data_IF_303256739139
#
_entry.id   IF_303256739139
#
_cell.length_a   1.000
_cell.length_b   1.000
_cell.length_c   1.000
_cell.angle_alpha   90.00
_cell.angle_beta   90.00
_cell.angle_gamma   90.00
#
_symmetry.space_group_name_H-M   'P 1'
#
loop_
_entity.id
_entity.type
_entity.pdbx_description
1 polymer ?
#
# COMPACT_ATOMS: atom_id res chain seq x y z
N UNK A 1 -43.87 21.88 -1.60
CA UNK A 1 -42.74 21.24 -2.81
C UNK A 1 -41.35 21.77 -2.79
N UNK A 2 -40.79 21.21 -1.74
CA UNK A 2 -39.24 20.86 -1.50
C UNK A 2 -38.70 20.68 -2.13
N UNK A 3 -37.42 21.07 -2.75
CA UNK A 3 -37.06 20.35 -4.00
C UNK A 3 -35.75 20.16 -2.75
N UNK A 4 -35.37 18.99 -2.47
CA UNK A 4 -34.26 18.35 -1.96
C UNK A 4 -32.74 18.61 -2.42
N UNK A 5 -32.09 19.54 -2.95
CA UNK A 5 -30.97 19.64 -3.64
C UNK A 5 -30.02 18.25 -3.59
N UNK A 6 -30.24 17.47 -3.97
CA UNK A 6 -28.70 16.37 -4.55
C UNK A 6 -27.31 17.22 -3.85
N UNK A 7 -26.48 16.56 -3.08
CA UNK A 7 -25.75 16.77 -1.96
C UNK A 7 -24.35 17.06 -4.02
N UNK A 8 -23.68 18.03 -3.43
CA UNK A 8 -22.57 18.47 -5.00
C UNK A 8 -21.44 17.21 -4.93
N UNK A 9 -21.17 16.74 -6.32
CA UNK A 9 -20.15 15.99 -6.35
C UNK A 9 -18.77 16.26 -5.29
N UNK A 10 -18.29 17.38 -4.90
CA UNK A 10 -17.46 17.57 -3.99
C UNK A 10 -17.74 17.23 -2.79
N UNK A 11 -18.90 17.60 -2.25
CA UNK A 11 -19.15 16.67 -0.90
C UNK A 11 -19.00 14.91 -0.64
N UNK A 12 -19.55 15.12 -1.86
CA UNK A 12 -19.36 13.27 -2.00
C UNK A 12 -17.78 12.72 -1.95
N UNK A 13 -17.11 13.42 -2.32
CA UNK A 13 -15.65 13.48 -2.21
C UNK A 13 -14.96 14.20 -1.22
N UNK A 14 -14.95 14.96 -0.52
CA UNK A 14 -14.67 14.99 0.22
C UNK A 14 -15.08 14.50 1.91
N UNK A 15 -16.56 14.01 1.50
CA UNK A 15 -17.04 12.69 2.89
C UNK A 15 -16.45 11.77 2.26
N UNK A 16 -15.95 11.02 1.22
CA UNK A 16 -15.03 10.03 0.55
C UNK A 16 -13.63 10.23 1.40
N UNK A 17 -12.89 11.41 0.89
CA UNK A 17 -11.67 11.66 1.56
C UNK A 17 -11.42 11.52 2.95
N UNK A 18 -13.06 11.72 3.77
CA UNK A 18 -12.34 12.03 6.00
C UNK A 18 -13.04 10.52 5.78
N UNK A 19 -14.19 9.91 4.99
CA UNK A 19 -14.20 8.29 5.13
C UNK A 19 -13.29 7.56 4.49
N UNK A 20 -11.86 8.20 3.95
CA UNK A 20 -10.89 7.48 2.95
C UNK A 20 -9.63 7.24 4.18
N UNK A 21 -9.50 8.78 5.03
CA UNK A 21 -8.49 8.92 6.10
C UNK A 21 -9.07 7.98 7.01
N UNK A 22 -10.39 7.67 7.38
CA UNK A 22 -10.97 6.66 8.49
C UNK A 22 -10.66 6.05 8.09
N UNK A 23 -10.90 5.15 6.89
CA UNK A 23 -10.85 3.77 6.50
C UNK A 23 -9.35 3.48 6.36
N UNK A 24 -8.31 4.21 6.18
CA UNK A 24 -6.82 4.15 6.55
C UNK A 24 -6.54 3.89 7.65
N UNK A 25 -7.22 4.80 8.73
CA UNK A 25 -7.36 4.68 10.54
C UNK A 25 -7.92 3.30 10.78
N UNK A 26 -8.26 2.84 10.20
CA UNK A 26 -9.76 1.98 10.38
C UNK A 26 -9.13 0.62 9.90
N UNK A 27 -8.57 0.62 8.89
CA UNK A 27 -7.53 -0.64 8.33
C UNK A 27 -6.53 -1.31 8.91
N UNK A 28 -5.85 0.23 9.37
CA UNK A 28 -4.68 0.14 9.87
C UNK A 28 -4.73 -0.21 11.48
N UNK A 29 -6.12 0.65 12.40
CA UNK A 29 -6.03 -0.05 13.37
C UNK A 29 -6.55 -1.33 13.86
N UNK A 30 -7.37 -2.27 12.99
CA UNK A 30 -7.21 -3.46 12.64
C UNK A 30 -6.16 -4.18 12.82
N UNK A 31 -5.36 -4.12 11.56
CA UNK A 31 -3.85 -4.26 11.92
C UNK A 31 -3.34 -3.79 13.01
N UNK A 32 -3.52 -3.30 13.50
CA UNK A 32 -2.65 -2.92 15.07
C UNK A 32 -3.04 -3.40 15.89
N UNK A 33 -3.70 -4.28 16.16
CA UNK A 33 -4.35 -5.29 17.12
C UNK A 33 -3.56 -6.93 17.16
N UNK A 34 -2.83 -7.10 16.02
CA UNK A 34 -1.80 -8.25 16.34
C UNK A 34 -0.70 -7.89 15.49
N UNK A 35 0.32 -7.43 15.30
CA UNK A 35 1.56 -7.44 14.63
C UNK A 35 2.69 -6.84 15.56
N UNK A 36 3.58 -8.05 15.46
CA UNK A 36 4.81 -7.55 15.71
C UNK A 36 5.49 -6.90 14.60
N UNK A 37 6.25 -5.67 15.07
CA UNK A 37 6.76 -4.76 14.62
C UNK A 37 7.89 -5.03 13.52
N UNK A 38 8.01 -5.96 12.62
CA UNK A 38 8.25 -6.04 11.90
C UNK A 38 8.44 -6.11 9.76
N UNK A 39 7.86 -5.64 9.78
CA UNK A 39 7.57 -5.44 8.37
C UNK A 39 5.95 -4.37 7.55
N UNK A 40 5.52 -3.70 8.64
CA UNK A 40 4.08 -3.73 8.83
C UNK A 40 4.19 -2.57 6.81
N UNK A 41 5.21 -1.50 6.61
CA UNK A 41 4.87 -0.80 5.22
C UNK A 41 5.43 -1.84 4.23
N UNK A 42 6.27 -2.47 4.09
CA UNK A 42 5.76 -3.46 3.55
C UNK A 42 5.20 -4.32 2.37
N UNK A 43 3.86 -4.50 3.83
CA UNK A 43 2.81 -5.62 3.92
C UNK A 43 1.87 -4.33 2.89
N UNK A 44 1.81 -3.93 3.61
CA UNK A 44 0.84 -2.22 2.93
C UNK A 44 1.20 -2.03 1.92
N UNK A 45 2.45 -1.80 1.40
CA UNK A 45 2.84 -1.23 -0.15
C UNK A 45 2.74 -2.54 -1.21
N UNK A 46 2.95 -3.50 -0.43
CA UNK A 46 2.48 -5.23 -1.72
C UNK A 46 0.89 -5.50 -1.59
N UNK A 47 0.42 -5.01 -0.80
CA UNK A 47 -1.22 -5.30 -0.85
C UNK A 47 -2.03 -4.29 -1.76
N UNK A 48 -1.63 -3.10 -1.84
CA UNK A 48 -2.02 -2.35 -2.37
C UNK A 48 -1.26 -1.93 -3.90
N UNK A 49 -0.17 -2.25 -3.93
CA UNK A 49 0.35 -2.47 -5.09
C UNK A 49 -0.07 -4.39 -6.20
N UNK A 50 -0.62 -5.08 -5.44
CA UNK A 50 -1.37 -6.06 -6.07
C UNK A 50 -2.60 -5.23 -6.68
N UNK A 51 -3.40 -4.81 -5.83
CA UNK A 51 -5.17 -4.27 -5.76
C UNK A 51 -4.71 -3.46 -7.20
N UNK A 52 -3.97 -2.30 -7.29
CA UNK A 52 -3.42 -1.09 -7.97
C UNK A 52 -3.66 -2.16 -9.31
N UNK A 53 -2.58 -2.89 -9.57
CA UNK A 53 -1.91 -3.86 -10.73
C UNK A 53 -3.33 -4.09 -11.29
N UNK A 54 -4.06 -4.71 -10.28
CA UNK A 54 -5.42 -6.06 -10.87
C UNK A 54 -6.55 -5.18 -11.25
N UNK A 55 -6.25 -3.93 -10.38
CA UNK A 55 -7.40 -2.54 -11.44
C UNK A 55 -6.47 -2.36 -13.27
N UNK A 56 -5.46 -1.54 -12.91
CA UNK A 56 -4.99 -1.28 -14.24
C UNK A 56 -5.22 -2.03 -15.15
N UNK A 57 -4.98 -3.33 -15.11
CA UNK A 57 -5.26 -4.61 -15.91
C UNK A 57 -5.95 -4.94 -16.36
N UNK A 58 -7.37 -4.71 -15.72
CA UNK A 58 -9.09 -4.47 -15.82
C UNK A 58 -8.97 -3.76 -17.16
N UNK A 59 -8.63 -2.33 -16.58
CA UNK A 59 -8.91 -1.30 -17.23
C UNK A 59 -8.64 -1.64 -18.85
N UNK A 60 -7.45 -1.62 -19.07
CA UNK A 60 -6.54 -1.88 -20.23
C UNK A 60 -7.27 -2.74 -21.05
N UNK A 61 -8.18 -4.00 -20.46
CA UNK A 61 -8.88 -4.69 -21.17
C UNK A 61 -10.01 -4.35 -21.55
N UNK A 62 -11.15 -3.28 -20.61
CA UNK A 62 -12.47 -2.26 -21.63
C UNK A 62 -12.40 -1.61 -21.60
N UNK A 63 -10.76 -0.70 -22.40
CA UNK A 63 -10.99 1.19 -22.89
C UNK A 63 -9.55 1.12 -22.73
N UNK A 64 -9.19 0.82 -24.49
CA UNK A 64 -7.55 1.77 -24.42
C UNK A 64 -7.53 3.34 -24.70
N UNK A 65 -7.71 3.49 -23.59
CA UNK A 65 -8.03 5.16 -23.57
C UNK A 65 -6.48 5.90 -23.00
N UNK A 66 -6.40 6.82 -23.41
CA UNK A 66 -5.19 7.72 -22.70
C UNK A 66 -5.02 7.64 -21.36
N UNK A 67 -4.40 7.24 -20.63
CA UNK A 67 -4.50 7.11 -19.14
C UNK A 67 -4.83 8.57 -18.23
N UNK A 68 -5.70 8.92 -17.55
CA UNK A 68 -6.33 9.82 -17.10
C UNK A 68 -4.57 10.26 -16.25
N UNK A 69 -4.31 11.38 -15.51
CA UNK A 69 -3.64 11.82 -14.55
C UNK A 69 -3.06 10.77 -13.65
N UNK A 70 -4.49 10.80 -12.30
CA UNK A 70 -4.64 9.90 -11.50
C UNK A 70 -4.38 8.76 -11.58
N UNK A 71 -4.53 8.11 -13.02
CA UNK A 71 -4.07 6.71 -13.17
C UNK A 71 -2.73 6.13 -13.36
N UNK A 72 -2.01 7.56 -13.96
CA UNK A 72 -0.79 7.37 -14.28
C UNK A 72 0.10 7.70 -13.11
N UNK A 73 -0.41 8.95 -12.24
CA UNK A 73 0.38 8.62 -10.57
C UNK A 73 0.29 8.15 -9.88
N UNK A 74 -1.35 7.25 -9.75
CA UNK A 74 -1.06 5.83 -8.88
C UNK A 74 -0.38 4.96 -9.41
N UNK A 75 -0.47 4.27 -10.71
CA UNK A 75 0.71 2.98 -11.42
C UNK A 75 2.21 3.79 -11.28
N UNK A 76 2.73 4.78 -11.57
CA UNK A 76 4.09 4.66 -11.03
C UNK A 76 4.77 5.01 -9.55
N UNK A 77 3.63 5.81 -8.85
CA UNK A 77 4.21 5.53 -7.44
C UNK A 77 3.93 3.89 -6.81
N UNK A 78 2.60 3.73 -7.39
CA UNK A 78 2.77 1.88 -7.14
C UNK A 78 3.58 1.10 -7.04
N UNK A 79 4.17 1.16 -8.46
CA UNK A 79 5.94 0.38 -8.93
C UNK A 79 6.92 1.23 -8.14
N UNK A 80 7.25 2.53 -8.29
CA UNK A 80 8.15 3.18 -7.22
C UNK A 80 7.99 2.39 -6.05
N UNK A 81 7.34 2.16 -5.09
CA UNK A 81 6.73 1.62 -3.91
C UNK A 81 7.32 -0.45 -4.28
N UNK A 82 6.89 -0.32 -4.87
CA UNK A 82 7.17 -1.99 -5.27
C UNK A 82 8.61 -2.22 -5.17
N UNK A 83 9.23 -1.45 -5.92
CA UNK A 83 10.82 -1.28 -6.21
C UNK A 83 11.69 -0.86 -4.74
N UNK A 84 11.43 -0.31 -4.33
CA UNK A 84 11.86 -0.03 -2.99
C UNK A 84 11.69 -1.06 -1.70
N UNK A 85 10.35 -2.16 -2.10
CA UNK A 85 10.58 -3.23 -1.13
C UNK A 85 11.20 -3.96 -1.77
N UNK A 86 11.20 -4.64 -3.17
CA UNK A 86 12.36 -5.47 -3.87
C UNK A 86 14.02 -5.16 -3.68
N UNK A 87 14.08 -3.73 -4.10
CA UNK A 87 15.45 -3.86 -4.09
C UNK A 87 16.39 -2.76 -3.30
N UNK A 88 15.45 -2.25 -2.79
CA UNK A 88 15.87 -0.85 -1.91
C UNK A 88 15.54 -1.10 0.06
N UNK A 89 15.35 -2.59 0.13
CA UNK A 89 14.52 -2.22 1.74
C UNK A 89 15.12 -1.59 2.48
N UNK A 90 16.22 -0.90 2.37
CA UNK A 90 17.07 -0.49 3.90
C UNK A 90 16.54 1.43 3.51
N UNK A 91 15.99 1.53 2.23
CA UNK A 91 15.23 2.92 2.86
C UNK A 91 13.78 2.81 2.93
N UNK A 92 13.13 1.80 3.47
CA UNK A 92 12.04 1.27 4.18
C UNK A 92 12.24 1.65 5.75
N UNK A 93 11.01 1.98 6.08
CA UNK A 93 11.35 1.83 7.94
C UNK A 93 11.00 0.74 8.58
N UNK A 94 11.02 -0.36 8.12
CA UNK A 94 10.79 -1.85 8.30
C UNK A 94 12.16 -2.09 8.58
N UNK A 95 12.17 -2.93 9.39
CA UNK A 95 13.70 -3.97 9.72
C UNK A 95 13.66 -4.46 7.68
N UNK A 96 14.97 -4.32 7.81
CA UNK A 96 15.27 -5.03 5.95
C UNK A 96 15.38 -6.59 5.93
N UNK A 97 15.25 -7.17 7.42
CA UNK A 97 15.18 -8.55 6.78
C UNK A 97 13.68 -8.84 6.88
N UNK A 98 13.09 -8.04 7.44
CA UNK A 98 11.52 -8.70 7.56
C UNK A 98 10.76 -8.23 6.16
N UNK A 99 11.38 -6.85 5.99
CA UNK A 99 10.99 -6.40 4.38
C UNK A 99 11.20 -7.69 3.37
N UNK A 100 12.60 -7.86 3.39
CA UNK A 100 13.11 -9.28 2.39
C UNK A 100 12.40 -10.93 2.62
N UNK A 101 11.92 -10.69 3.51
CA UNK A 101 10.58 -12.22 4.18
C UNK A 101 9.55 -11.91 3.55
N UNK A 102 8.82 -10.96 3.90
CA UNK A 102 7.42 -10.73 3.15
C UNK A 102 7.55 -10.97 1.25
N UNK A 103 8.82 -9.59 1.18
CA UNK A 103 8.59 -10.20 -0.40
C UNK A 103 8.63 -11.16 -1.00
N UNK A 104 9.80 -12.56 -0.25
CA UNK A 104 10.24 -13.86 -0.71
C UNK A 104 8.78 -14.44 -0.28
N UNK A 105 8.18 -14.30 0.51
CA UNK A 105 6.99 -14.95 0.81
C UNK A 105 5.90 -14.68 -0.74
N UNK A 106 5.65 -13.75 -0.84
CA UNK A 106 4.68 -12.79 -1.49
C UNK A 106 5.00 -13.72 -2.98
N UNK A 107 6.59 -13.41 -3.35
CA UNK A 107 7.12 -14.40 -4.41
C UNK A 107 6.56 -15.59 -4.29
N UNK A 108 6.76 -16.24 -3.53
CA UNK A 108 6.46 -17.84 -2.99
C UNK A 108 4.88 -17.91 -3.27
N UNK A 109 4.11 -17.23 -3.06
CA UNK A 109 2.73 -16.96 -3.05
C UNK A 109 2.21 -17.13 -4.20
N UNK A 110 2.69 -16.12 -4.95
CA UNK A 110 2.25 -15.88 -6.82
C UNK A 110 2.45 -16.89 -7.44
N UNK A 111 3.93 -17.80 -7.16
CA UNK A 111 3.96 -19.30 -8.08
C UNK A 111 3.38 -20.36 -7.52
N UNK A 112 3.24 -20.29 -5.87
CA UNK A 112 2.14 -21.45 -5.52
C UNK A 112 0.74 -21.42 -6.53
N UNK A 113 0.14 -19.97 -6.46
CA UNK A 113 -0.80 -19.52 -6.99
C UNK A 113 -1.27 -19.76 -8.20
N UNK A 114 -0.16 -20.09 -9.15
CA UNK A 114 -0.13 -20.27 -10.55
C UNK A 114 0.48 -21.59 -11.29
N UNK A 115 0.49 -22.46 -10.23
CA UNK A 115 1.19 -23.89 -9.99
C UNK A 115 2.65 -23.90 -9.99
N UNK A 116 3.40 -23.04 -9.80
CA UNK A 116 4.79 -23.68 -9.22
C UNK A 116 5.52 -22.62 -10.12
N UNK A 117 7.33 -22.21 -10.09
CA UNK A 117 7.78 -21.96 -11.24
C UNK A 117 7.03 -21.61 -12.51
N UNK A 118 7.40 -22.89 -13.33
CA UNK A 118 6.80 -23.26 -14.57
C UNK A 118 5.50 -22.46 -14.94
N UNK A 119 4.53 -22.58 -13.91
CA UNK A 119 3.87 -21.64 -14.12
C UNK A 119 3.35 -20.05 -14.60
N UNK A 120 4.13 -19.57 -13.43
CA UNK A 120 4.72 -18.35 -13.32
C UNK A 120 5.49 -17.73 -14.50
N UNK A 121 6.51 -18.29 -14.83
CA UNK A 121 7.25 -17.88 -16.59
C UNK A 121 6.77 -18.80 -17.20
N UNK A 122 5.44 -19.58 -17.47
CA UNK A 122 4.35 -19.64 -18.67
C UNK A 122 3.46 -18.86 -18.84
N UNK A 123 3.41 -18.55 -17.43
CA UNK A 123 1.68 -17.43 -18.00
C UNK A 123 2.24 -16.32 -18.25
N UNK A 124 1.00 -15.48 -19.10
CA UNK A 124 0.74 -14.41 -19.71
C UNK A 124 0.98 -13.09 -18.64
N UNK A 125 1.26 -12.32 -18.81
CA UNK A 125 0.75 -10.67 -17.30
C UNK A 125 -0.75 -11.11 -17.13
N UNK A 126 -1.84 -11.16 -18.80
CA UNK A 126 -3.09 -10.86 -18.46
C UNK A 126 -3.25 -12.42 -17.52
N UNK A 127 -2.69 -13.71 -17.71
CA UNK A 127 -2.82 -15.03 -17.32
C UNK A 127 -3.01 -14.81 -15.92
N UNK A 128 -1.76 -14.48 -15.25
CA UNK A 128 -1.44 -14.21 -13.93
C UNK A 128 -2.06 -13.38 -13.08
N UNK A 129 -2.45 -12.27 -13.64
CA UNK A 129 -3.46 -11.29 -13.03
C UNK A 129 -5.09 -11.86 -13.01
N UNK A 130 -5.38 -12.71 -13.75
CA UNK A 130 -6.73 -13.25 -14.04
C UNK A 130 -6.60 -14.41 -12.75
N UNK A 131 -6.09 -15.17 -12.40
CA UNK A 131 -5.55 -16.40 -11.57
C UNK A 131 -5.15 -15.34 -10.04
N UNK A 132 -4.88 -14.24 -9.99
CA UNK A 132 -4.44 -13.49 -8.67
C UNK A 132 -6.29 -13.53 -8.26
N UNK A 133 -6.74 -12.51 -9.27
CA UNK A 133 -8.11 -11.88 -9.17
C UNK A 133 -9.26 -13.01 -8.50
N UNK A 134 -8.57 -14.40 -9.10
CA UNK A 134 -9.92 -15.26 -8.66
C UNK A 134 -9.37 -16.33 -7.39
N UNK A 135 -8.51 -15.60 -6.52
CA UNK A 135 -8.24 -15.82 -5.75
C UNK A 135 -9.38 -15.87 -4.07
N UNK A 136 -9.91 -14.77 -4.22
CA UNK A 136 -10.91 -14.54 -3.14
C UNK A 136 -12.22 -15.16 -2.95
N UNK A 137 -12.27 -16.17 -4.49
CA UNK A 137 -13.50 -16.95 -4.25
C UNK A 137 -13.47 -18.19 -3.84
N UNK A 138 -12.47 -19.16 -3.86
CA UNK A 138 -11.33 -19.76 -3.14
C UNK A 138 -11.51 -19.31 -1.45
N UNK A 139 -11.06 -17.90 -1.09
CA UNK A 139 -10.89 -17.91 0.32
C UNK A 139 -12.65 -18.28 1.73
N UNK A 140 -12.59 -19.02 2.02
CA UNK A 140 -13.63 -19.37 3.28
C UNK A 140 -13.85 -18.79 4.31
N UNK A 141 -14.35 -17.28 3.63
CA UNK A 141 -14.66 -16.06 4.41
C UNK A 141 -13.38 -15.56 5.57
N UNK A 142 -13.50 -14.09 5.98
CA UNK A 142 -12.28 -13.41 6.25
C UNK A 142 -11.68 -13.51 8.15
N UNK A 143 -10.74 -13.82 8.12
CA UNK A 143 -9.64 -14.66 8.88
C UNK A 143 -8.43 -13.45 9.23
N UNK A 144 -7.74 -13.29 10.31
CA UNK A 144 -6.48 -12.57 10.68
C UNK A 144 -5.58 -13.83 9.82
N UNK A 145 -5.07 -14.70 9.40
CA UNK A 145 -4.35 -15.50 8.67
C UNK A 145 -4.11 -15.10 7.58
N UNK A 146 -4.99 -13.99 6.41
CA UNK A 146 -4.76 -13.88 5.28
C UNK A 146 -3.52 -13.70 4.86
N UNK A 147 -2.75 -14.17 3.92
CA UNK A 147 -1.31 -13.53 3.38
C UNK A 147 -1.14 -12.05 2.48
N UNK A 148 0.08 -11.58 2.21
CA UNK A 148 -0.20 -10.13 1.54
C UNK A 148 -0.84 -10.52 0.17
N UNK A 149 -0.73 -12.00 -0.41
CA UNK A 149 -1.38 -12.12 -1.72
C UNK A 149 -2.28 -12.12 -1.49
N UNK A 150 -3.19 -12.49 -0.43
CA UNK A 150 -4.94 -12.67 -0.80
C UNK A 150 -5.32 -11.70 -0.25
N UNK A 151 -5.02 -11.10 0.42
CA UNK A 151 -5.15 -9.67 1.36
C UNK A 151 -5.07 -8.53 -0.20
N UNK A 152 -4.24 -9.11 -0.59
CA UNK A 152 -4.17 -7.59 -2.30
C UNK A 152 -5.22 -8.18 -3.72
N UNK A 153 -5.33 -9.69 -3.55
CA UNK A 153 -6.49 -9.79 -4.61
C UNK A 153 -7.68 -9.54 -4.00
N UNK A 154 -8.05 -9.75 -2.83
CA UNK A 154 -8.95 -9.40 -2.10
C UNK A 154 -9.66 -8.06 -2.41
N UNK A 155 -8.40 -6.85 -2.22
CA UNK A 155 -8.76 -5.73 -1.66
C UNK A 155 -8.72 -5.41 -3.83
N UNK A 156 -7.91 -5.67 -4.55
CA UNK A 156 -8.18 -5.63 -6.26
C UNK A 156 -9.72 -5.92 -6.53
N UNK A 157 -9.96 -6.60 -6.17
CA UNK A 157 -11.96 -7.66 -6.47
C UNK A 157 -12.78 -6.51 -6.15
N UNK A 158 -12.23 -5.72 -4.81
CA UNK A 158 -13.11 -4.57 -4.20
C UNK A 158 -13.37 -3.53 -5.37
N UNK A 159 -12.18 -3.08 -5.17
CA UNK A 159 -11.72 -2.07 -6.21
C UNK A 159 -11.90 -2.18 -8.08
N UNK A 160 -12.28 -3.05 -8.20
CA UNK A 160 -12.85 -4.00 -9.63
C UNK A 160 -14.28 -3.71 -9.24
N UNK A 161 -14.79 -3.95 -8.35
CA UNK A 161 -16.31 -4.07 -8.41
C UNK A 161 -17.34 -2.30 -8.08
N UNK A 162 -16.53 -1.63 -7.21
CA UNK A 162 -17.05 -0.82 -6.93
C UNK A 162 -17.01 0.36 -7.78
N UNK A 163 -16.89 0.37 -9.05
CA UNK A 163 -16.67 1.43 -10.33
C UNK A 163 -17.97 2.42 -10.28
N UNK A 164 -18.15 3.22 -9.32
CA UNK A 164 -18.75 4.44 -9.13
C UNK A 164 -17.82 5.12 -9.70
N UNK A 165 -17.50 5.37 -10.84
CA UNK A 165 -16.38 6.19 -12.02
C UNK A 165 -15.64 5.62 -11.73
N UNK A 166 -14.81 5.08 -12.94
CA UNK A 166 -13.39 4.80 -12.81
C UNK A 166 -12.63 5.78 -12.44
N UNK A 167 -12.79 7.21 -12.87
CA UNK A 167 -11.74 8.51 -12.53
C UNK A 167 -11.29 8.63 -11.10
N UNK A 168 -12.83 8.14 -10.23
CA UNK A 168 -12.60 8.61 -8.52
C UNK A 168 -11.64 7.50 -8.18
N UNK A 169 -11.73 6.32 -8.62
CA UNK A 169 -11.33 5.44 -7.82
C UNK A 169 -9.42 5.73 -8.10
N UNK A 170 -9.41 6.03 -9.63
CA UNK A 170 -7.69 6.80 -9.51
C UNK A 170 -7.24 7.45 -8.52
N UNK A 171 -8.14 8.56 -8.84
CA UNK A 171 -7.99 10.04 -7.88
C UNK A 171 -7.64 9.29 -6.43
N UNK A 172 -8.63 8.77 -5.72
CA UNK A 172 -8.51 8.00 -4.43
C UNK A 172 -6.81 7.30 -4.56
N UNK A 173 -6.91 6.40 -5.25
CA UNK A 173 -5.41 5.74 -5.52
C UNK A 173 -4.25 6.40 -5.09
N UNK A 174 -4.66 7.34 -6.37
CA UNK A 174 -3.28 8.32 -6.03
C UNK A 174 -3.03 9.39 -5.30
N UNK A 175 -4.18 9.64 -4.31
CA UNK A 175 -3.98 9.87 -2.95
C UNK A 175 -3.20 9.37 -1.69
N UNK A 176 -3.81 7.91 -1.71
CA UNK A 176 -3.14 6.91 -1.18
C UNK A 176 -1.71 6.27 -1.92
N UNK A 177 -1.01 6.43 -2.66
CA UNK A 177 0.08 6.16 -2.74
C UNK A 177 1.16 7.61 -2.79
N UNK A 178 0.47 8.65 -2.92
CA UNK A 178 1.34 10.01 -2.34
C UNK A 178 1.49 9.95 -1.50
N UNK A 179 0.34 9.54 -0.05
CA UNK A 179 0.13 9.39 1.17
C UNK A 179 1.96 8.39 1.57
N UNK A 180 1.38 7.24 1.20
CA UNK A 180 2.55 6.42 1.19
C UNK A 180 3.87 6.39 1.33
N UNK A 181 4.12 7.60 -0.20
CA UNK A 181 5.59 7.82 -0.82
C UNK A 181 5.88 9.01 0.37
N UNK A 182 5.34 9.84 0.95
CA UNK A 182 5.55 10.74 1.94
C UNK A 182 5.41 10.26 3.34
N UNK A 183 5.21 9.07 3.85
CA UNK A 183 5.01 8.00 4.86
C UNK A 183 6.32 7.29 5.14
N UNK A 184 6.65 6.52 4.01
CA UNK A 184 8.07 6.04 4.06
C UNK A 184 9.22 7.17 4.03
N UNK A 185 8.69 8.57 3.52
CA UNK A 185 10.50 9.62 3.58
C UNK A 185 10.96 9.86 4.53
N UNK A 186 10.35 10.12 5.60
CA UNK A 186 10.99 10.42 7.01
C UNK A 186 11.55 9.82 7.66
N UNK A 187 13.12 9.67 7.96
CA UNK A 187 13.80 8.10 8.83
C UNK A 187 14.61 8.57 10.10
N UNK A 188 14.08 8.49 11.21
CA UNK A 188 14.01 8.91 12.36
C UNK A 188 15.64 7.93 13.01
N UNK A 189 15.68 6.73 12.58
CA UNK A 189 16.21 5.25 12.83
C UNK A 189 17.89 5.26 11.90
N UNK A 190 19.09 5.59 13.03
CA UNK A 190 20.29 5.93 12.66
C UNK A 190 20.41 4.73 11.22
N UNK A 191 20.17 3.51 11.08
CA UNK A 191 20.18 2.66 9.98
C UNK A 191 19.59 3.27 8.75
N UNK A 192 18.10 3.57 8.86
CA UNK A 192 17.63 4.07 8.08
C UNK A 192 18.12 5.70 6.95
N UNK A 193 18.60 6.39 8.03
CA UNK A 193 19.21 7.30 7.81
C UNK A 193 20.84 7.20 7.16
N UNK A 194 21.20 6.08 7.51
CA UNK A 194 22.35 5.77 7.01
C UNK A 194 21.87 5.36 5.12
N UNK A 195 21.16 4.26 5.32
CA UNK A 195 20.70 3.73 3.90
C UNK A 195 20.42 5.19 2.69
N UNK A 196 19.64 6.44 3.53
CA UNK A 196 19.43 7.74 2.15
C UNK A 196 21.16 7.88 1.88
N UNK A 197 21.96 8.30 3.50
CA UNK A 197 23.08 9.02 2.68
C UNK A 197 23.93 7.87 1.88
N UNK A 198 23.81 7.09 2.24
CA UNK A 198 24.87 6.33 0.86
C UNK A 198 24.26 6.19 -0.41
N UNK A 199 22.84 6.30 -0.40
CA UNK A 199 22.38 7.02 -2.26
C UNK A 199 22.27 8.32 -2.25
N UNK A 200 22.47 9.19 -1.69
CA UNK A 200 22.84 10.41 -2.32
C UNK A 200 24.00 10.35 -2.89
N UNK A 201 25.04 9.32 -2.35
CA UNK A 201 26.58 9.60 -3.43
C UNK A 201 26.47 8.87 -4.43
N UNK A 202 25.37 7.79 -4.98
CA UNK A 202 25.19 7.00 -6.13
C UNK A 202 24.56 7.09 -6.81
N UNK A 203 23.02 8.14 -6.67
CA UNK A 203 22.38 9.12 -7.44
C UNK A 203 21.36 8.88 -7.02
N UNK A 204 20.81 10.00 -6.72
CA UNK A 204 19.73 10.52 -5.66
C UNK A 204 18.45 9.70 -6.03
N UNK A 205 17.76 8.80 -5.12
CA UNK A 205 16.19 8.39 -4.94
C UNK A 205 15.44 9.47 -4.81
N UNK A 206 14.06 9.25 -5.05
CA UNK A 206 12.59 10.23 -4.69
C UNK A 206 12.67 10.22 -3.40
N UNK A 207 12.79 9.28 -2.88
CA UNK A 207 12.00 8.71 -1.56
C UNK A 207 12.96 9.41 -0.50
N UNK A 208 14.76 9.96 -1.10
CA UNK A 208 15.79 10.13 -0.37
C UNK A 208 15.91 11.87 -0.22
N UNK A 209 15.30 12.19 -1.80
CA UNK A 209 15.20 14.31 -1.94
C UNK A 209 14.25 14.44 -1.13
N UNK A 210 12.99 13.34 -0.66
CA UNK A 210 11.71 13.78 0.27
C UNK A 210 12.59 13.74 1.46
N UNK A 211 12.72 12.70 1.78
CA UNK A 211 13.66 12.73 3.29
C UNK A 211 14.63 14.01 3.74
N UNK A 212 15.85 14.37 2.79
CA UNK A 212 16.24 15.77 2.99
C UNK A 212 15.20 16.63 3.28
N UNK A 213 13.92 16.73 2.50
CA UNK A 213 12.98 17.91 2.88
C UNK A 213 12.10 18.12 4.18
N UNK A 214 11.96 16.59 4.37
CA UNK A 214 11.83 16.18 5.98
C UNK A 214 12.33 16.35 7.06
N UNK A 215 13.50 16.13 6.86
CA UNK A 215 14.37 16.80 8.07
C UNK A 215 14.33 17.90 7.80
N UNK A 216 14.98 18.58 6.90
CA UNK A 216 15.09 20.25 6.62
C UNK A 216 13.96 21.16 7.10
N UNK A 217 12.76 20.47 7.09
CA UNK A 217 11.41 21.12 7.51
C UNK A 217 11.40 20.91 9.31
N UNK A 218 11.88 20.01 9.71
CA UNK A 218 11.44 19.06 11.36
C UNK A 218 10.02 17.98 10.90
N UNK A 219 9.57 17.67 9.67
CA UNK A 219 8.64 16.90 9.30
C UNK A 219 9.07 15.67 10.10
N UNK A 220 8.09 14.94 11.10
CA UNK A 220 8.71 13.65 11.36
C UNK A 220 7.05 12.25 11.19
N UNK A 221 7.63 11.45 11.42
CA UNK A 221 6.35 10.30 11.54
C UNK A 221 5.88 10.40 13.26
N UNK A 222 4.74 10.07 12.82
CA UNK A 222 3.49 9.81 14.26
C UNK A 222 4.62 9.05 14.99
N UNK A 223 5.09 9.22 16.37
CA UNK A 223 5.79 8.47 17.13
C UNK A 223 4.55 7.02 17.60
N UNK A 224 4.34 6.07 17.47
CA UNK A 224 3.82 5.24 18.34
C UNK A 224 3.67 4.91 19.80
N UNK A 225 3.62 6.11 20.21
CA UNK A 225 4.02 6.12 21.69
C UNK A 225 3.44 4.85 22.69
N UNK A 226 4.34 4.28 23.33
CA UNK A 226 4.51 2.88 24.12
C UNK A 226 3.71 3.56 25.23
N UNK A 227 2.56 2.55 25.49
CA UNK A 227 2.29 2.25 27.26
C UNK A 227 3.13 3.04 28.50
N UNK A 228 2.76 4.22 28.72
CA UNK A 228 3.74 4.52 30.21
C UNK A 228 2.86 3.68 30.84
N UNK A 229 4.38 2.77 31.32
CA UNK A 229 4.66 2.55 32.98
C UNK A 229 3.36 2.96 34.26
N UNK A 230 2.15 3.07 34.12
CA UNK A 230 2.16 3.64 35.08
C UNK A 230 2.87 2.82 37.16
N UNK A 231 3.61 3.39 37.87
CA UNK A 231 3.92 3.08 39.25
C UNK A 231 2.48 2.63 40.08
N UNK A 232 2.52 1.32 40.28
CA UNK A 232 1.36 0.42 40.98
C UNK A 232 1.29 1.33 42.52
N UNK A 233 0.07 1.59 43.09
CA UNK A 233 -0.20 2.90 43.74
C UNK A 233 0.32 2.40 45.04
N UNK A 234 0.98 2.83 46.15
CA UNK A 234 1.19 2.44 47.27
C UNK A 234 -0.21 2.02 47.83
N UNK A 235 -0.34 0.72 48.53
CA UNK A 235 -1.16 0.49 49.41
C UNK A 235 -0.82 1.42 51.00
N UNK A 236 -2.33 2.01 51.19
CA UNK A 236 -2.27 2.76 52.68
C UNK A 236 -2.95 1.53 53.25
#
# INVERSE_FOLDING_TARGET
MQVESSPSTKDKAVKMLRAHGAFWRQNTRDSSRTLSMSGAVAEVILTWHIATSLLETKQQQQLPTSPSRSRRTAARLSRYCAYLVAFRPELLPDDREGTERIYKDLKKGIKAALGGARGYYLSSERSRHETIRALPAKLASADADMTVLERGAVLGKQLVNDEAGDGAVWEMLADVWVELVVYVSPSRAEEHAKGHEATLVQGSELVTLLWVLSTHTGIARPDHEGEVDQPAPALA
#
